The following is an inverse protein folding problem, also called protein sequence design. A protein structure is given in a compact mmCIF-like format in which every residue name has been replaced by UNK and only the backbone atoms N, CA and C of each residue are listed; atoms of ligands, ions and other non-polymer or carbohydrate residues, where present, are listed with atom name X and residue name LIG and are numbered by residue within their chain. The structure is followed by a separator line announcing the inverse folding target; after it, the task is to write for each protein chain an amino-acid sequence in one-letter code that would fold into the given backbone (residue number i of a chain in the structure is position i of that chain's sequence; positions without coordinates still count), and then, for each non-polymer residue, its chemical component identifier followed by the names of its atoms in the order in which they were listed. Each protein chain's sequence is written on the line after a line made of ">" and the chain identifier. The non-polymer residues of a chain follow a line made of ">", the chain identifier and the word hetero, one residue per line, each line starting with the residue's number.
data_IF_183889397529
#
_entry.id   IF_183889397529
#
_cell.length_a   1.000
_cell.length_b   1.000
_cell.length_c   1.000
_cell.angle_alpha   90.00
_cell.angle_beta   90.00
_cell.angle_gamma   90.00
#
_symmetry.space_group_name_H-M   'P 1'
#
loop_
_entity.id
_entity.type
_entity.pdbx_description
1 polymer ?
#
# COMPACT_ATOMS: atom_id res chain seq x y z
N UNK A 1 16.20 -30.02 6.38
CA UNK A 1 17.39 -30.95 6.32
C UNK A 1 18.30 -31.26 4.63
N UNK A 2 19.55 -31.18 4.34
CA UNK A 2 19.93 -32.14 3.48
C UNK A 2 20.56 -33.25 4.16
N UNK A 3 20.48 -34.08 2.55
CA UNK A 3 20.86 -35.31 3.14
C UNK A 3 21.82 -35.50 2.01
N UNK A 4 23.27 -35.72 1.93
CA UNK A 4 23.97 -36.29 0.63
C UNK A 4 23.91 -38.00 0.82
N UNK A 5 24.33 -38.83 -0.27
CA UNK A 5 23.94 -39.99 -0.30
C UNK A 5 25.69 -40.71 -1.01
N UNK A 6 26.87 -41.18 -0.47
CA UNK A 6 27.98 -41.55 -1.55
C UNK A 6 27.29 -41.95 -2.48
N UNK A 7 28.24 -41.70 -3.95
CA UNK A 7 28.48 -41.67 -4.82
C UNK A 7 28.40 -43.68 -5.63
N UNK A 8 28.31 -44.34 -4.69
CA UNK A 8 28.54 -45.84 -4.85
C UNK A 8 27.36 -46.45 -4.24
N UNK A 9 26.43 -45.59 -3.82
CA UNK A 9 25.12 -46.84 -3.25
C UNK A 9 24.05 -47.25 -4.57
N UNK A 10 23.97 -48.21 -4.28
CA UNK A 10 23.24 -49.43 -4.74
C UNK A 10 21.76 -48.72 -4.87
N UNK A 11 20.51 -48.69 -5.71
CA UNK A 11 19.30 -48.43 -5.35
C UNK A 11 18.90 -48.92 -4.16
N UNK A 12 18.69 -47.42 -2.75
CA UNK A 12 18.17 -47.74 -1.83
C UNK A 12 16.61 -47.19 -1.90
N UNK A 13 15.87 -48.43 -0.86
CA UNK A 13 14.60 -48.39 -0.52
C UNK A 13 14.44 -47.02 0.61
N UNK A 14 13.27 -46.65 0.37
CA UNK A 14 12.47 -45.72 1.74
C UNK A 14 13.53 -46.14 3.01
N UNK A 15 13.21 -47.74 3.64
CA UNK A 15 13.82 -47.65 5.24
C UNK A 15 15.14 -47.63 4.96
N UNK A 16 15.84 -47.67 3.87
CA UNK A 16 17.09 -47.91 3.86
C UNK A 16 17.59 -46.51 4.24
N UNK A 17 17.43 -45.82 3.13
CA UNK A 17 17.50 -44.13 3.70
C UNK A 17 17.25 -43.19 4.93
N UNK A 18 16.01 -44.05 5.17
CA UNK A 18 15.30 -43.59 6.72
C UNK A 18 16.77 -43.42 7.75
N UNK A 19 17.34 -45.23 7.79
CA UNK A 19 18.52 -45.72 8.27
C UNK A 19 19.46 -45.07 8.65
N UNK A 20 20.25 -44.44 7.11
CA UNK A 20 20.81 -44.24 6.74
C UNK A 20 20.99 -42.37 7.11
N UNK A 21 20.29 -41.97 7.02
CA UNK A 21 19.67 -40.56 7.26
C UNK A 21 19.79 -40.13 9.03
N UNK A 22 19.27 -41.07 9.63
CA UNK A 22 19.55 -41.54 11.29
C UNK A 22 20.88 -41.29 11.29
N UNK A 23 21.57 -42.45 11.18
CA UNK A 23 22.53 -42.69 11.49
C UNK A 23 24.09 -41.68 11.18
N UNK A 24 23.55 -40.83 9.63
CA UNK A 24 24.67 -39.96 9.40
C UNK A 24 25.14 -38.64 10.69
N UNK A 25 26.20 -38.66 10.75
CA UNK A 25 26.58 -37.15 11.53
C UNK A 25 26.26 -36.19 10.94
N UNK A 26 25.61 -35.29 11.83
CA UNK A 26 25.24 -33.88 11.64
C UNK A 26 26.90 -33.38 11.27
N UNK A 27 26.64 -31.84 10.25
CA UNK A 27 27.51 -31.32 9.65
C UNK A 27 27.48 -29.64 9.72
N UNK A 28 28.23 -28.79 10.13
CA UNK A 28 27.72 -27.66 10.47
C UNK A 28 27.47 -26.93 9.24
N UNK A 29 26.81 -25.53 8.48
CA UNK A 29 25.74 -25.00 7.65
C UNK A 29 27.23 -25.05 6.64
N UNK A 30 28.78 -24.17 6.75
CA UNK A 30 28.90 -23.70 6.45
C UNK A 30 30.50 -24.76 6.59
N UNK A 31 30.49 -26.19 7.02
CA UNK A 31 31.48 -26.78 7.43
C UNK A 31 31.65 -27.14 5.76
N UNK A 32 33.14 -27.44 5.28
CA UNK A 32 33.11 -28.34 3.68
C UNK A 32 33.23 -29.99 4.22
N UNK A 33 32.29 -30.93 3.32
CA UNK A 33 31.55 -31.71 3.69
C UNK A 33 32.97 -32.97 2.99
N UNK A 34 32.77 -34.10 3.78
CA UNK A 34 33.43 -35.20 3.28
C UNK A 34 32.52 -36.02 2.40
N UNK A 35 32.33 -35.83 1.02
CA UNK A 35 31.55 -36.51 0.24
C UNK A 35 31.78 -37.96 0.03
N UNK A 36 32.78 -38.67 0.95
CA UNK A 36 32.80 -39.93 1.27
C UNK A 36 32.46 -41.09 1.73
N UNK A 37 31.34 -39.93 3.20
CA UNK A 37 30.64 -40.53 4.02
C UNK A 37 29.28 -39.72 3.98
N UNK A 38 28.44 -40.35 4.48
CA UNK A 38 26.55 -39.91 4.65
C UNK A 38 27.11 -38.79 5.93
N UNK A 39 26.49 -38.00 5.49
CA UNK A 39 26.44 -36.56 6.10
C UNK A 39 24.89 -35.88 6.27
N UNK A 40 24.36 -35.53 6.98
CA UNK A 40 23.29 -34.63 7.09
C UNK A 40 23.72 -33.06 7.50
N UNK A 41 23.21 -32.23 6.57
CA UNK A 41 23.24 -30.98 7.41
C UNK A 41 21.49 -29.99 7.80
N UNK A 42 21.72 -29.31 8.74
CA UNK A 42 20.61 -28.49 9.30
C UNK A 42 20.94 -27.28 7.96
N UNK A 43 19.84 -27.58 7.39
CA UNK A 43 19.36 -26.05 6.28
C UNK A 43 19.14 -24.86 6.90
N UNK A 44 18.11 -25.21 8.12
CA UNK A 44 17.16 -23.98 8.64
C UNK A 44 15.93 -24.90 9.66
N UNK A 45 15.97 -24.39 10.94
CA UNK A 45 14.74 -24.77 11.22
C UNK A 45 13.68 -23.49 11.67
N UNK A 46 12.41 -24.26 11.37
CA UNK A 46 11.23 -22.94 11.99
C UNK A 46 10.50 -23.63 13.31
N UNK A 47 10.37 -22.64 14.23
CA UNK A 47 9.30 -23.20 15.41
C UNK A 47 8.34 -21.81 15.86
N UNK A 48 7.11 -22.35 16.01
CA UNK A 48 5.60 -21.95 15.91
C UNK A 48 5.36 -21.72 17.48
N UNK A 49 5.48 -20.79 18.40
CA UNK A 49 5.13 -20.74 19.30
C UNK A 49 3.26 -20.84 19.49
N UNK A 50 2.35 -21.00 20.32
CA UNK A 50 0.60 -20.65 20.31
C UNK A 50 0.56 -19.98 21.63
N UNK A 51 -0.10 -19.03 21.34
CA UNK A 51 -0.85 -19.13 23.07
C UNK A 51 -1.55 -20.14 23.40
N UNK A 52 -1.61 -20.05 24.66
CA UNK A 52 -2.97 -20.52 25.54
C UNK A 52 -4.56 -19.98 25.08
N UNK A 53 -5.33 -20.38 25.35
CA UNK A 53 -7.17 -20.49 25.03
C UNK A 53 -7.19 -18.59 25.70
N UNK A 54 -6.66 -18.29 26.44
CA UNK A 54 -6.48 -17.08 27.39
C UNK A 54 -5.98 -15.26 26.66
N UNK A 55 -5.33 -15.90 25.28
CA UNK A 55 -3.88 -15.19 24.49
C UNK A 55 -3.02 -14.14 25.56
N UNK A 56 -2.74 -14.27 26.54
CA UNK A 56 -1.53 -14.00 27.45
C UNK A 56 -0.69 -14.21 27.38
N UNK A 57 -0.19 -15.80 27.73
CA UNK A 57 0.75 -16.30 27.44
C UNK A 57 0.80 -17.49 26.48
N UNK A 58 2.41 -17.79 25.83
CA UNK A 58 3.16 -18.79 25.09
C UNK A 58 2.80 -20.20 25.80
N UNK A 59 2.13 -20.81 25.04
CA UNK A 59 2.22 -22.33 25.57
C UNK A 59 3.72 -23.01 25.33
N UNK A 60 4.14 -24.31 25.81
CA UNK A 60 5.70 -24.91 25.51
C UNK A 60 5.24 -25.22 24.01
N UNK A 61 6.89 -25.63 23.59
CA UNK A 61 6.95 -25.76 21.97
C UNK A 61 6.40 -27.47 21.86
N UNK A 62 5.61 -27.12 20.87
CA UNK A 62 4.95 -28.53 19.96
C UNK A 62 3.50 -28.75 20.92
N UNK A 63 3.03 -27.46 21.39
CA UNK A 63 1.60 -27.54 22.19
C UNK A 63 0.87 -26.64 21.33
N UNK A 64 0.09 -26.69 20.99
CA UNK A 64 -1.53 -25.74 20.46
C UNK A 64 -2.98 -25.92 20.94
N UNK A 65 -3.36 -25.03 21.41
CA UNK A 65 -4.35 -24.87 22.44
C UNK A 65 -5.67 -24.40 21.04
N UNK A 66 -6.57 -24.43 21.43
CA UNK A 66 -8.16 -25.11 20.28
C UNK A 66 -7.88 -24.03 19.65
N UNK A 67 -7.74 -22.50 19.85
CA UNK A 67 -7.66 -21.31 19.23
C UNK A 67 -6.79 -21.19 18.47
N UNK A 68 -5.75 -22.28 18.17
CA UNK A 68 -4.34 -22.24 17.15
C UNK A 68 -3.67 -20.48 16.73
N UNK A 69 -4.24 -19.48 18.08
CA UNK A 69 -3.42 -18.43 18.05
C UNK A 69 -1.91 -18.84 17.96
N UNK A 70 -1.15 -17.95 16.85
CA UNK A 70 -0.02 -17.31 17.02
C UNK A 70 0.82 -16.43 17.88
N UNK A 71 2.02 -17.02 18.93
CA UNK A 71 2.37 -16.14 19.82
C UNK A 71 3.74 -15.90 18.67
N UNK A 72 4.11 -16.10 18.63
CA UNK A 72 5.61 -15.77 17.16
C UNK A 72 5.93 -17.09 17.16
N UNK A 73 6.50 -16.47 15.19
CA UNK A 73 7.22 -17.73 14.35
C UNK A 73 8.95 -17.06 14.92
N UNK A 74 9.96 -18.15 14.99
CA UNK A 74 11.30 -18.35 15.11
C UNK A 74 11.34 -19.14 14.28
N UNK A 75 12.60 -18.03 13.42
CA UNK A 75 13.52 -18.87 12.46
C UNK A 75 14.57 -19.01 12.37
N UNK A 76 15.44 -19.62 12.20
CA UNK A 76 16.90 -19.75 12.95
C UNK A 76 17.45 -19.65 11.53
N UNK A 77 18.63 -18.50 11.74
CA UNK A 77 19.55 -17.56 10.59
C UNK A 77 20.63 -18.15 10.84
N UNK A 78 21.33 -18.48 11.97
CA UNK A 78 23.01 -19.04 11.74
C UNK A 78 22.77 -20.18 12.69
N UNK A 79 23.75 -21.48 12.27
CA UNK A 79 24.39 -21.87 13.44
C UNK A 79 25.70 -21.51 14.64
N UNK A 80 25.65 -22.50 15.16
CA UNK A 80 26.67 -22.11 16.28
C UNK A 80 28.22 -21.06 15.77
N UNK A 81 28.74 -21.86 14.88
CA UNK A 81 29.70 -20.80 14.20
C UNK A 81 29.55 -20.27 12.35
N UNK A 82 28.49 -19.99 12.08
CA UNK A 82 28.02 -19.64 10.81
C UNK A 82 28.12 -18.14 10.88
N UNK A 83 27.70 -17.02 11.81
CA UNK A 83 28.06 -16.20 11.98
C UNK A 83 29.32 -15.67 11.78
N UNK A 84 30.19 -16.17 12.66
CA UNK A 84 31.56 -15.62 12.58
C UNK A 84 32.44 -16.29 11.44
N UNK A 85 31.92 -17.32 10.96
CA UNK A 85 32.70 -17.69 9.64
C UNK A 85 32.27 -16.87 8.23
N UNK A 86 30.89 -16.59 8.04
CA UNK A 86 30.47 -15.51 7.25
C UNK A 86 30.72 -13.98 7.68
N UNK A 87 31.14 -13.59 8.78
CA UNK A 87 32.08 -12.50 9.06
C UNK A 87 32.93 -11.90 9.33
N UNK A 88 33.72 -13.18 8.93
CA UNK A 88 35.46 -13.05 9.76
C UNK A 88 35.84 -13.25 11.09
N UNK A 89 34.67 -13.26 12.15
CA UNK A 89 34.99 -12.99 13.20
C UNK A 89 34.43 -11.83 13.97
N UNK A 90 34.42 -10.73 13.05
CA UNK A 90 33.55 -9.44 13.66
C UNK A 90 32.42 -9.24 14.25
N UNK A 91 31.54 -10.22 13.90
CA UNK A 91 30.52 -10.29 14.13
C UNK A 91 29.96 -11.61 15.00
N UNK A 92 30.20 -11.35 16.49
CA UNK A 92 29.68 -12.17 17.89
C UNK A 92 28.29 -12.52 18.21
N UNK A 93 28.42 -13.40 19.55
CA UNK A 93 27.29 -13.15 19.96
C UNK A 93 26.52 -11.54 20.64
N UNK A 94 27.49 -10.65 21.27
CA UNK A 94 27.07 -9.35 21.91
C UNK A 94 26.43 -8.66 20.34
N UNK A 95 27.18 -8.52 19.26
CA UNK A 95 26.45 -8.03 18.07
C UNK A 95 24.50 -8.51 17.25
N UNK A 96 24.75 -10.16 17.74
CA UNK A 96 23.91 -10.71 17.28
C UNK A 96 22.62 -9.95 18.32
N UNK A 97 22.88 -10.25 19.47
CA UNK A 97 22.08 -9.85 20.51
C UNK A 97 21.27 -8.78 20.68
N UNK A 98 22.85 -7.54 20.83
CA UNK A 98 22.22 -6.34 20.15
C UNK A 98 21.62 -6.11 19.12
N UNK A 99 21.28 -6.72 18.11
CA UNK A 99 20.72 -6.60 16.84
C UNK A 99 19.45 -7.16 16.99
N UNK A 100 18.91 -7.93 18.03
CA UNK A 100 17.53 -8.76 18.33
C UNK A 100 17.59 -10.22 17.82
N UNK A 101 18.95 -10.77 17.47
CA UNK A 101 18.58 -12.52 17.61
C UNK A 101 19.06 -12.70 18.77
N UNK A 102 17.90 -14.10 19.06
CA UNK A 102 17.55 -14.62 20.25
C UNK A 102 18.34 -16.28 20.00
N UNK A 103 19.56 -16.34 20.92
CA UNK A 103 19.99 -17.30 21.06
C UNK A 103 19.57 -18.72 21.31
N UNK A 104 19.27 -19.67 21.21
CA UNK A 104 18.91 -21.07 21.45
C UNK A 104 19.30 -21.06 22.87
N UNK A 105 20.59 -20.71 23.22
CA UNK A 105 20.25 -20.80 25.18
C UNK A 105 19.25 -19.48 25.83
N UNK A 106 18.92 -18.73 25.33
CA UNK A 106 18.42 -17.67 25.48
C UNK A 106 16.83 -18.39 25.74
N UNK A 107 16.39 -18.95 24.32
CA UNK A 107 14.92 -18.97 24.38
C UNK A 107 14.88 -20.50 25.45
N UNK A 108 15.94 -21.22 25.59
CA UNK A 108 15.65 -22.50 26.83
C UNK A 108 15.63 -21.90 27.73
N UNK A 109 16.17 -20.54 28.34
CA UNK A 109 16.37 -20.33 29.53
C UNK A 109 14.95 -19.17 30.08
N UNK A 110 14.18 -18.69 28.72
CA UNK A 110 12.90 -18.40 28.65
C UNK A 110 11.77 -19.42 28.75
N UNK A 111 12.34 -20.83 28.74
CA UNK A 111 11.04 -21.53 28.75
C UNK A 111 10.19 -22.13 27.27
N UNK A 112 10.53 -21.11 26.29
CA UNK A 112 10.27 -21.03 24.88
C UNK A 112 10.13 -22.24 24.16
N UNK A 113 11.86 -22.81 24.47
CA UNK A 113 12.36 -23.76 23.83
C UNK A 113 12.90 -25.33 24.76
N UNK A 114 12.52 -26.08 24.38
CA UNK A 114 13.04 -27.13 24.86
C UNK A 114 14.29 -27.52 24.30
N UNK A 115 14.99 -28.86 24.86
CA UNK A 115 15.94 -29.57 24.67
C UNK A 115 17.56 -28.87 24.89
N UNK A 116 18.34 -29.74 24.31
CA UNK A 116 19.77 -29.12 24.63
C UNK A 116 20.08 -27.71 23.76
N UNK A 117 20.86 -27.14 23.95
CA UNK A 117 21.43 -26.11 23.38
C UNK A 117 22.31 -26.10 22.27
N UNK A 118 21.73 -26.13 20.90
CA UNK A 118 22.30 -26.20 19.69
C UNK A 118 23.62 -24.66 19.48
N UNK A 119 23.41 -23.99 19.97
CA UNK A 119 23.80 -22.53 19.47
C UNK A 119 23.62 -22.13 18.37
N UNK A 120 22.03 -22.13 17.93
CA UNK A 120 21.27 -21.68 17.15
C UNK A 120 21.54 -19.94 17.31
N UNK A 121 21.04 -19.49 16.57
CA UNK A 121 20.57 -17.75 16.32
C UNK A 121 19.19 -18.03 15.58
N UNK A 122 18.32 -17.20 15.99
CA UNK A 122 17.10 -17.35 15.66
C UNK A 122 16.30 -15.49 15.51
N UNK A 123 15.87 -15.37 14.64
CA UNK A 123 14.95 -14.10 14.37
C UNK A 123 13.43 -14.66 14.79
N UNK A 124 12.88 -13.70 15.47
CA UNK A 124 11.33 -14.04 15.61
C UNK A 124 10.58 -12.86 14.84
N UNK A 125 9.19 -13.17 14.68
CA UNK A 125 8.19 -12.51 14.27
C UNK A 125 7.85 -11.43 15.18
N UNK A 126 7.14 -10.20 14.63
CA UNK A 126 6.33 -9.42 15.41
C UNK A 126 5.21 -10.28 16.23
N UNK A 127 4.92 -9.74 17.75
CA UNK A 127 4.26 -10.52 19.04
C UNK A 127 2.60 -9.90 18.39
N UNK A 128 2.02 -10.42 18.42
CA UNK A 128 0.29 -9.86 18.31
C UNK A 128 0.51 -10.08 19.87
N UNK A 129 -0.54 -8.55 20.55
CA UNK A 129 -0.45 -8.59 21.88
C UNK A 129 -1.83 -8.12 22.02
N UNK A 130 -2.35 -8.96 22.74
CA UNK A 130 -3.98 -8.46 22.60
C UNK A 130 -4.74 -7.96 24.27
N UNK A 131 -6.00 -7.75 24.46
CA UNK A 131 -6.42 -7.20 25.34
C UNK A 131 -6.61 -8.08 26.94
N UNK A 132 -6.90 -7.53 28.03
CA UNK A 132 -6.97 -8.25 28.98
C UNK A 132 -8.24 -9.12 29.01
N UNK A 133 -9.51 -8.76 28.03
CA UNK A 133 -10.99 -10.02 27.76
C UNK A 133 -11.05 -10.63 25.97
N UNK A 134 -9.63 -11.35 25.64
CA UNK A 134 -9.84 -11.17 24.32
C UNK A 134 -10.86 -11.73 23.54
N UNK A 135 -12.16 -12.20 24.42
CA UNK A 135 -13.28 -12.82 24.10
C UNK A 135 -13.87 -12.06 23.67
N UNK A 136 -14.25 -11.18 24.10
CA UNK A 136 -14.76 -9.68 24.17
C UNK A 136 -14.09 -8.81 23.84
N UNK A 137 -13.30 -9.21 23.32
CA UNK A 137 -12.33 -8.34 21.99
C UNK A 137 -12.42 -9.21 21.04
N UNK A 138 -13.33 -10.10 20.08
CA UNK A 138 -13.24 -10.69 19.29
C UNK A 138 -11.77 -11.59 18.73
N UNK A 139 -11.19 -11.38 19.84
CA UNK A 139 -9.76 -12.10 19.64
C UNK A 139 -8.63 -11.13 18.63
N UNK A 140 -8.97 -9.58 18.61
CA UNK A 140 -8.46 -8.66 18.15
C UNK A 140 -7.07 -8.47 18.66
N UNK A 141 -5.94 -8.17 17.86
CA UNK A 141 -5.15 -7.64 18.92
C UNK A 141 -5.10 -6.43 18.95
N UNK A 142 -4.59 -5.38 20.14
CA UNK A 142 -4.58 -4.28 20.67
C UNK A 142 -2.91 -3.82 20.31
N UNK A 143 -2.13 -4.39 20.74
CA UNK A 143 -0.57 -4.24 19.82
C UNK A 143 0.34 -4.99 18.71
N UNK A 144 1.25 -4.61 18.50
CA UNK A 144 2.07 -5.57 17.77
C UNK A 144 3.23 -5.07 18.30
N UNK A 145 4.42 -6.13 19.29
CA UNK A 145 5.36 -6.00 19.94
C UNK A 145 6.34 -6.94 18.88
N UNK A 146 7.79 -5.56 18.80
CA UNK A 146 8.45 -6.02 17.71
C UNK A 146 9.65 -6.84 18.62
N UNK A 147 10.50 -7.49 18.23
CA UNK A 147 12.34 -7.78 18.49
C UNK A 147 12.45 -7.63 19.48
N UNK A 148 12.48 -6.07 19.84
CA UNK A 148 13.13 -5.35 20.84
C UNK A 148 12.01 -4.98 22.24
N UNK A 149 11.14 -5.44 22.04
CA UNK A 149 9.98 -5.29 22.97
C UNK A 149 8.98 -4.14 22.88
N UNK A 150 9.31 -3.14 21.43
CA UNK A 150 8.41 -1.95 21.33
C UNK A 150 7.45 -2.61 20.70
N UNK A 151 5.94 -1.45 21.24
CA UNK A 151 4.74 -1.64 20.80
C UNK A 151 4.43 -0.97 19.61
N UNK A 152 3.60 -1.54 18.83
CA UNK A 152 2.55 -0.39 18.04
C UNK A 152 1.67 -0.79 18.13
N UNK A 153 0.44 0.28 19.16
CA UNK A 153 -0.75 0.16 19.66
C UNK A 153 -1.27 -0.09 18.52
N UNK A 154 -2.62 -0.90 18.20
CA UNK A 154 -3.87 -1.00 17.40
C UNK A 154 -5.30 -0.24 17.91
N UNK A 155 -5.73 0.65 17.25
CA UNK A 155 -6.88 0.53 17.84
C UNK A 155 -8.30 0.50 17.13
N UNK A 156 -9.19 0.17 17.51
CA UNK A 156 -10.75 0.05 16.76
C UNK A 156 -11.25 1.00 16.86
N UNK A 157 -12.77 0.94 16.01
CA UNK A 157 -13.38 1.99 15.76
C UNK A 157 -14.57 1.42 16.68
N UNK A 158 -14.76 2.41 17.92
CA UNK A 158 -15.75 1.57 18.72
C UNK A 158 -15.40 0.73 19.94
N UNK A 159 -16.23 0.52 20.62
CA UNK A 159 -16.01 -0.62 21.36
C UNK A 159 -16.44 -1.80 20.78
N UNK A 160 -17.03 -1.69 19.36
CA UNK A 160 -17.55 -2.93 18.88
C UNK A 160 -16.42 -3.81 17.75
N UNK A 161 -14.97 -2.90 17.82
CA UNK A 161 -14.09 -3.84 17.53
C UNK A 161 -14.00 -3.73 15.64
N UNK A 162 -15.21 -2.75 14.77
CA UNK A 162 -15.53 -2.74 13.47
C UNK A 162 -14.16 -2.73 12.83
N UNK A 163 -13.59 -1.45 12.75
CA UNK A 163 -12.28 -1.65 12.02
C UNK A 163 -11.30 -0.73 12.38
N UNK A 164 -10.10 -1.49 12.28
CA UNK A 164 -8.90 -0.83 12.74
C UNK A 164 -9.02 1.06 12.67
N UNK A 165 -9.01 1.50 13.30
CA UNK A 165 -9.36 3.29 12.87
C UNK A 165 -7.95 3.97 13.39
N UNK A 166 -6.98 3.52 14.45
CA UNK A 166 -5.57 4.00 14.36
C UNK A 166 -4.55 3.04 14.14
N UNK A 167 -3.17 3.47 14.09
CA UNK A 167 -1.83 2.88 14.27
C UNK A 167 -0.89 3.73 15.10
N UNK A 168 -0.19 3.69 16.51
CA UNK A 168 0.83 4.64 16.96
C UNK A 168 1.94 3.56 17.23
N UNK A 169 2.81 4.05 16.74
CA UNK A 169 3.89 3.41 16.98
C UNK A 169 4.81 3.83 18.63
N UNK A 170 5.81 3.05 18.71
CA UNK A 170 6.13 3.30 20.42
C UNK A 170 7.07 4.78 20.27
N UNK A 171 7.13 5.67 19.08
CA UNK A 171 7.56 6.99 19.12
C UNK A 171 6.39 8.37 19.30
N UNK A 172 5.10 7.23 19.18
CA UNK A 172 3.52 8.47 19.36
C UNK A 172 3.57 9.13 18.22
N UNK A 173 4.21 8.61 16.77
CA UNK A 173 3.68 8.96 15.34
C UNK A 173 2.11 8.26 15.34
N UNK A 174 1.10 8.41 15.17
CA UNK A 174 -0.13 8.09 14.39
C UNK A 174 -0.22 8.42 13.29
N UNK A 175 -1.05 7.38 12.87
CA UNK A 175 -1.69 7.54 11.71
C UNK A 175 -3.53 7.22 11.73
N UNK A 176 -4.00 7.81 11.24
CA UNK A 176 -5.39 7.68 11.82
C UNK A 176 -5.98 7.54 10.50
N UNK A 177 -7.87 6.71 10.83
CA UNK A 177 -8.64 6.64 10.18
C UNK A 177 -9.78 7.33 10.92
N UNK A 178 -10.24 8.33 10.15
CA UNK A 178 -11.27 9.83 10.99
C UNK A 178 -12.38 9.70 10.25
N UNK A 179 -12.75 8.71 9.46
CA UNK A 179 -14.06 8.58 8.63
C UNK A 179 -13.98 7.34 7.70
N UNK A 180 -14.51 6.58 7.57
CA UNK A 180 -14.94 5.32 6.30
C UNK A 180 -16.41 5.36 6.30
N UNK A 181 -16.36 4.43 5.00
CA UNK A 181 -17.86 4.00 4.13
C UNK A 181 -18.55 2.89 4.68
N UNK A 182 -19.77 3.00 5.69
CA UNK A 182 -20.61 1.93 6.50
C UNK A 182 -21.00 0.86 5.88
N UNK A 183 -21.22 1.13 4.47
CA UNK A 183 -22.03 0.26 3.65
C UNK A 183 -20.84 -0.82 2.99
N UNK A 184 -19.65 -0.29 2.50
CA UNK A 184 -18.72 -0.93 2.41
C UNK A 184 -17.43 -1.40 3.06
N UNK A 185 -17.75 -0.82 4.06
CA UNK A 185 -16.88 -0.73 5.88
C UNK A 185 -15.05 -0.68 5.37
N UNK A 186 -15.02 0.06 4.17
CA UNK A 186 -14.00 1.13 3.31
C UNK A 186 -13.00 2.05 4.25
N UNK A 187 -11.98 2.74 4.23
CA UNK A 187 -11.45 4.14 4.79
C UNK A 187 -12.04 5.05 3.61
N UNK A 188 -12.86 5.48 4.20
CA UNK A 188 -13.01 7.39 3.63
C UNK A 188 -11.93 8.55 4.11
N UNK A 189 -11.53 8.78 4.76
CA UNK A 189 -10.67 9.42 5.28
C UNK A 189 -9.38 9.08 6.16
N UNK A 190 -7.95 9.11 5.52
CA UNK A 190 -6.75 8.58 6.72
C UNK A 190 -5.96 10.12 7.41
N UNK A 191 -5.85 10.32 8.40
CA UNK A 191 -4.79 11.43 8.53
C UNK A 191 -3.31 10.63 9.08
N UNK A 192 -2.46 11.44 8.70
CA UNK A 192 -0.56 10.54 8.80
C UNK A 192 -0.55 11.52 9.73
N UNK A 193 0.51 10.87 10.32
CA UNK A 193 1.72 12.02 11.48
C UNK A 193 1.83 13.18 10.96
N UNK A 194 1.62 13.55 9.57
CA UNK A 194 2.08 15.46 9.65
C UNK A 194 0.91 15.91 9.66
N UNK A 195 -0.65 15.62 9.76
CA UNK A 195 -1.79 16.12 10.06
C UNK A 195 -2.51 16.18 8.75
N UNK A 196 -1.67 15.90 7.67
CA UNK A 196 -2.30 15.34 6.25
C UNK A 196 -3.23 14.62 6.08
N UNK A 197 -4.67 14.84 5.59
CA UNK A 197 -5.44 13.47 5.26
C UNK A 197 -5.34 13.19 3.72
N UNK A 198 -5.65 11.66 3.37
CA UNK A 198 -5.73 11.40 2.20
C UNK A 198 -7.60 11.31 2.56
N UNK A 199 -8.38 11.54 1.39
CA UNK A 199 -9.67 11.41 1.42
C UNK A 199 -10.43 10.93 0.69
N UNK A 200 -11.29 9.62 0.22
CA UNK A 200 -11.66 8.83 -0.80
C UNK A 200 -13.60 8.86 -0.86
N UNK A 201 -14.28 8.70 -1.73
CA UNK A 201 -15.35 8.50 -2.44
C UNK A 201 -15.64 7.44 -2.81
N UNK A 202 -16.58 6.58 -2.44
CA UNK A 202 -16.63 5.77 -3.56
C UNK A 202 -18.15 5.51 -4.14
N UNK A 203 -18.30 4.97 -5.47
CA UNK A 203 -19.43 4.94 -6.62
C UNK A 203 -20.08 3.86 -5.77
N UNK A 204 -21.61 3.92 -6.31
CA UNK A 204 -22.46 2.83 -6.05
C UNK A 204 -22.25 1.40 -6.02
N UNK A 205 -20.90 1.14 -7.00
CA UNK A 205 -20.36 -0.45 -7.01
C UNK A 205 -19.14 -0.31 -5.93
N UNK A 206 -18.85 0.80 -5.44
CA UNK A 206 -17.78 0.55 -4.11
C UNK A 206 -16.27 0.71 -5.18
N UNK A 207 -16.52 1.55 -6.25
CA UNK A 207 -15.07 1.72 -7.00
C UNK A 207 -14.66 3.04 -6.68
N UNK A 208 -13.04 3.64 -6.69
CA UNK A 208 -13.19 5.27 -6.06
C UNK A 208 -13.81 6.10 -7.23
N UNK A 209 -14.59 6.73 -6.68
CA UNK A 209 -15.05 7.65 -7.53
C UNK A 209 -13.86 8.98 -7.87
N UNK A 210 -13.67 9.65 -6.72
CA UNK A 210 -12.70 10.78 -6.52
C UNK A 210 -12.10 10.21 -5.42
N UNK A 211 -10.91 11.02 -5.24
CA UNK A 211 -9.87 11.38 -4.39
C UNK A 211 -9.12 12.48 -4.15
N UNK A 212 -8.87 13.15 -3.08
CA UNK A 212 -8.29 14.31 -2.68
C UNK A 212 -7.33 14.21 -1.51
N UNK A 213 -6.26 14.64 -1.77
CA UNK A 213 -5.18 15.17 -0.80
C UNK A 213 -5.38 16.27 -0.08
N UNK A 214 -5.30 16.25 0.82
CA UNK A 214 -5.23 17.57 1.66
C UNK A 214 -4.30 17.79 2.56
N UNK A 215 -3.63 18.94 2.70
CA UNK A 215 -2.96 19.58 3.72
C UNK A 215 -3.74 19.92 4.72
N UNK A 216 -2.93 20.64 5.58
CA UNK A 216 -3.37 20.99 7.09
C UNK A 216 -4.29 22.31 6.86
N UNK A 217 -5.32 21.94 7.42
CA UNK A 217 -6.64 22.79 7.32
C UNK A 217 -6.81 22.81 5.98
N UNK A 218 -7.02 24.33 5.25
CA UNK A 218 -7.80 24.23 4.06
C UNK A 218 -6.80 24.08 2.97
N UNK A 219 -5.69 23.72 2.91
CA UNK A 219 -4.47 23.40 2.07
C UNK A 219 -5.07 22.37 1.17
N UNK A 220 -4.29 22.28 -0.10
CA UNK A 220 -3.94 21.70 -1.20
C UNK A 220 -5.63 21.14 -1.56
N UNK A 221 -6.25 20.34 -1.95
CA UNK A 221 -7.12 19.92 -2.46
C UNK A 221 -8.66 19.55 -0.96
N UNK A 222 -9.90 19.27 -2.28
CA UNK A 222 -10.91 18.71 -1.28
C UNK A 222 -12.21 17.67 -2.36
N UNK A 223 -12.64 17.03 -1.61
CA UNK A 223 -13.61 15.63 -2.25
C UNK A 223 -14.73 17.41 -3.20
N UNK A 224 -14.96 16.49 -4.38
CA UNK A 224 -16.37 17.36 -4.76
C UNK A 224 -17.37 17.80 -4.09
N UNK A 225 -17.99 18.49 -4.26
CA UNK A 225 -19.80 18.90 -3.30
C UNK A 225 -20.46 18.32 -4.18
N UNK A 226 -21.57 17.43 -4.13
CA UNK A 226 -22.37 16.34 -4.21
C UNK A 226 -21.78 15.14 -4.49
N UNK A 227 -23.11 14.50 -4.93
CA UNK A 227 -22.47 13.02 -5.48
C UNK A 227 -21.84 12.11 -5.79
N UNK A 228 -21.45 10.88 -5.48
CA UNK A 228 -20.01 10.62 -5.75
C UNK A 228 -20.06 9.77 -7.44
N UNK A 229 -21.52 9.39 -7.67
CA UNK A 229 -21.74 9.00 -9.32
C UNK A 229 -22.65 10.42 -9.94
N UNK A 230 -21.67 10.44 -11.31
CA UNK A 230 -22.13 11.14 -12.16
C UNK A 230 -23.08 10.34 -13.27
N UNK A 231 -23.90 11.28 -13.50
CA UNK A 231 -25.26 10.65 -14.34
C UNK A 231 -24.62 10.56 -16.07
N UNK A 232 -25.44 9.37 -16.40
CA UNK A 232 -25.09 8.90 -17.43
C UNK A 232 -24.64 9.73 -18.55
N UNK A 233 -25.80 10.88 -18.50
CA UNK A 233 -25.54 12.57 -19.39
C UNK A 233 -24.24 12.94 -19.19
N UNK A 234 -23.44 12.80 -17.58
CA UNK A 234 -22.76 13.75 -17.44
C UNK A 234 -21.12 12.67 -17.69
N UNK A 235 -21.41 11.55 -17.63
CA UNK A 235 -20.37 10.62 -18.13
C UNK A 235 -20.30 10.12 -19.87
N UNK A 236 -21.20 10.31 -20.12
CA UNK A 236 -21.50 10.08 -21.90
C UNK A 236 -20.82 11.95 -22.40
N UNK A 237 -20.84 12.90 -22.15
CA UNK A 237 -21.03 14.31 -22.24
C UNK A 237 -19.01 14.41 -21.86
N UNK A 238 -18.95 13.66 -20.94
CA UNK A 238 -17.20 13.86 -20.35
C UNK A 238 -16.80 12.95 -21.31
N UNK A 239 -16.63 11.70 -22.02
CA UNK A 239 -16.42 11.06 -23.40
C UNK A 239 -16.83 11.45 -24.56
N UNK A 240 -17.44 12.16 -24.73
CA UNK A 240 -17.45 12.82 -26.23
C UNK A 240 -16.26 14.01 -26.05
N UNK A 241 -16.11 15.34 -24.85
CA UNK A 241 -15.04 16.05 -25.04
C UNK A 241 -14.36 15.86 -23.78
N UNK A 242 -13.54 14.91 -23.56
CA UNK A 242 -12.86 14.95 -22.12
C UNK A 242 -11.77 15.67 -21.96
N UNK A 243 -11.33 17.02 -22.62
CA UNK A 243 -10.20 18.12 -22.64
C UNK A 243 -11.40 19.27 -22.10
N UNK A 244 -12.18 19.05 -22.61
CA UNK A 244 -13.58 20.27 -22.44
C UNK A 244 -14.26 20.17 -20.89
N UNK A 245 -14.74 18.98 -20.47
CA UNK A 245 -15.31 18.57 -18.88
C UNK A 245 -14.15 17.98 -18.17
N UNK A 246 -12.91 17.66 -18.15
CA UNK A 246 -11.88 17.21 -17.02
C UNK A 246 -12.28 18.40 -16.25
N UNK A 247 -12.03 19.59 -16.49
CA UNK A 247 -11.72 20.74 -14.90
C UNK A 247 -13.28 20.19 -14.43
N UNK A 248 -14.46 20.40 -15.19
CA UNK A 248 -15.68 20.61 -14.19
C UNK A 248 -16.29 19.26 -13.63
N UNK A 249 -15.89 18.13 -14.01
CA UNK A 249 -15.48 16.67 -13.59
C UNK A 249 -15.02 16.64 -12.57
N UNK A 250 -13.77 16.65 -12.57
CA UNK A 250 -12.88 16.78 -11.44
C UNK A 250 -13.19 18.04 -9.82
N UNK A 251 -13.79 18.90 -10.87
CA UNK A 251 -13.98 19.96 -9.56
C UNK A 251 -13.17 20.08 -8.27
N UNK A 252 -13.30 19.87 -7.27
CA UNK A 252 -11.99 20.48 -6.16
C UNK A 252 -10.90 18.89 -6.00
N UNK A 253 -11.55 18.33 -6.84
CA UNK A 253 -11.02 16.63 -6.27
C UNK A 253 -9.23 16.49 -6.58
N UNK A 254 -8.52 15.98 -6.00
CA UNK A 254 -7.22 15.69 -6.69
C UNK A 254 -7.03 15.01 -7.97
N UNK A 255 -7.79 13.88 -7.60
CA UNK A 255 -8.19 12.95 -9.03
C UNK A 255 -9.78 12.27 -8.80
N UNK A 256 -10.32 12.16 -9.78
CA UNK A 256 -11.66 11.96 -10.06
C UNK A 256 -11.70 10.29 -10.93
N UNK A 257 -12.36 9.40 -11.08
CA UNK A 257 -12.59 8.49 -12.28
C UNK A 257 -13.62 8.50 -12.58
N UNK A 258 -13.85 8.39 -13.74
CA UNK A 258 -15.08 8.24 -14.67
C UNK A 258 -15.33 6.88 -15.21
N UNK A 259 -16.34 6.33 -14.77
CA UNK A 259 -16.62 5.00 -15.63
C UNK A 259 -18.13 4.93 -16.19
N UNK A 260 -17.80 4.64 -17.25
CA UNK A 260 -19.04 4.28 -18.51
C UNK A 260 -19.61 2.84 -18.31
N UNK A 261 -20.18 2.42 -17.56
CA UNK A 261 -20.94 1.08 -16.97
C UNK A 261 -21.64 0.67 -18.19
N UNK A 262 -22.25 1.80 -19.35
CA UNK A 262 -23.23 1.68 -20.41
C UNK A 262 -22.34 1.36 -21.51
N UNK A 263 -20.91 1.26 -21.59
CA UNK A 263 -20.07 0.63 -22.92
C UNK A 263 -19.86 -0.30 -22.91
N UNK A 264 -19.75 -1.26 -23.32
CA UNK A 264 -19.20 -2.67 -23.83
C UNK A 264 -17.90 -2.91 -24.97
N UNK A 265 -16.56 -2.51 -24.40
CA UNK A 265 -15.78 -2.58 -22.88
C UNK A 265 -16.25 -1.58 -21.89
N UNK A 266 -16.42 -1.58 -20.86
CA UNK A 266 -16.90 -0.75 -19.73
C UNK A 266 -15.09 0.22 -20.59
N UNK A 267 -15.59 1.52 -20.14
CA UNK A 267 -14.33 2.39 -20.39
C UNK A 267 -14.60 3.03 -18.83
N UNK A 268 -13.19 3.39 -18.14
CA UNK A 268 -13.07 4.21 -17.14
C UNK A 268 -11.87 5.45 -17.59
N UNK A 269 -12.00 6.77 -17.39
CA UNK A 269 -11.31 7.45 -17.39
C UNK A 269 -10.54 8.16 -15.69
N UNK A 270 -9.37 8.64 -16.04
CA UNK A 270 -8.47 9.09 -14.88
C UNK A 270 -8.27 10.44 -15.09
N UNK A 271 -8.74 11.19 -14.24
CA UNK A 271 -8.38 13.23 -14.57
C UNK A 271 -7.75 13.37 -12.98
N UNK A 272 -7.00 14.03 -13.15
CA UNK A 272 -5.89 14.03 -12.29
C UNK A 272 -5.60 15.87 -12.34
N UNK A 273 -5.30 16.19 -11.29
CA UNK A 273 -4.46 17.57 -11.33
C UNK A 273 -3.05 17.96 -11.17
N UNK A 274 -2.55 18.99 -11.87
CA UNK A 274 -0.94 19.02 -11.72
C UNK A 274 -0.65 20.17 -10.40
N UNK A 275 -1.63 20.79 -10.35
CA UNK A 275 -1.65 22.53 -9.24
C UNK A 275 -2.86 21.90 -8.53
N UNK A 276 -2.56 22.00 -7.26
CA UNK A 276 -3.91 22.07 -5.55
C UNK A 276 -4.35 23.21 -6.28
N UNK A 277 -5.55 22.99 -5.77
CA UNK A 277 -7.47 24.09 -6.00
C UNK A 277 -6.70 25.58 -4.90
N UNK A 278 -6.11 24.98 -4.06
CA UNK A 278 -5.65 26.04 -2.99
C UNK A 278 -4.52 27.29 -3.86
N UNK A 279 -3.73 26.50 -5.03
CA UNK A 279 -2.97 27.38 -5.50
C UNK A 279 -3.55 27.90 -6.60
N UNK A 280 -4.71 27.94 -6.95
CA UNK A 280 -5.45 28.54 -8.22
C UNK A 280 -6.26 29.73 -7.92
N UNK A 281 -5.38 30.81 -9.00
CA UNK A 281 -5.93 31.88 -8.76
C UNK A 281 -7.54 31.94 -8.88
N UNK A 282 -8.25 32.67 -8.37
CA UNK A 282 -9.55 33.08 -7.49
C UNK A 282 -10.80 33.01 -9.30
N UNK A 283 -11.27 31.70 -9.29
CA UNK A 283 -11.81 31.64 -11.00
C UNK A 283 -11.46 30.83 -11.44
N UNK A 284 -10.42 30.13 -10.96
CA UNK A 284 -9.77 29.63 -12.31
C UNK A 284 -9.76 27.91 -11.98
N UNK A 285 -9.39 26.90 -12.99
CA UNK A 285 -9.95 25.94 -13.21
C UNK A 285 -8.47 25.38 -13.46
N UNK A 286 -7.34 26.09 -13.83
CA UNK A 286 -5.90 25.66 -14.65
C UNK A 286 -5.17 26.69 -14.07
N UNK A 287 -3.75 26.32 -13.88
CA UNK A 287 -2.96 27.20 -13.33
C UNK A 287 -2.31 28.29 -14.40
N UNK A 288 -2.22 27.79 -15.67
CA UNK A 288 -1.47 28.59 -16.97
C UNK A 288 -3.29 28.73 -18.00
N UNK A 289 -4.63 28.85 -17.37
CA UNK A 289 -5.75 29.52 -17.85
C UNK A 289 -5.11 30.79 -18.17
N UNK A 290 -5.52 31.19 -19.82
CA UNK A 290 -5.15 32.68 -20.51
C UNK A 290 -6.38 33.26 -19.91
N UNK A 291 -5.72 34.68 -18.89
CA UNK A 291 -7.24 35.31 -18.73
C UNK A 291 -7.96 35.83 -20.36
N UNK A 292 -8.97 35.21 -20.01
CA UNK A 292 -9.71 36.23 -20.88
C UNK A 292 -10.48 37.23 -20.66
N UNK A 293 -9.54 38.54 -20.72
CA UNK A 293 -10.36 39.73 -20.91
C UNK A 293 -11.06 40.10 -21.90
N UNK A 294 -12.32 40.05 -21.27
CA UNK A 294 -13.46 40.40 -21.85
C UNK A 294 -13.06 42.15 -22.38
N UNK A 295 -12.40 42.41 -23.70
CA UNK A 295 -12.63 43.61 -23.78
C UNK A 295 -13.65 43.51 -24.48
N UNK A 296 -14.45 44.45 -23.41
CA UNK A 296 -15.94 45.33 -24.17
C UNK A 296 -15.01 46.65 -24.59
N UNK A 297 -15.26 46.59 -25.96
CA UNK A 297 -14.96 47.33 -27.13
C UNK A 297 -16.44 48.29 -26.84
N UNK A 298 -16.61 49.34 -25.76
CA UNK A 298 -17.20 50.43 -25.67
C UNK A 298 -16.85 51.28 -26.96
N UNK A 299 -17.94 51.18 -27.66
CA UNK A 299 -18.29 52.17 -28.51
C UNK A 299 -18.22 53.68 -28.27
N UNK A 300 -17.12 54.33 -28.36
CA UNK A 300 -17.12 55.77 -28.29
C UNK A 300 -18.53 56.34 -28.54
N UNK A 301 -18.51 57.17 -27.74
CA UNK A 301 -19.82 57.96 -28.44
C UNK A 301 -19.90 59.41 -28.74
N UNK A 302 -19.59 59.08 -30.08
CA UNK A 302 -18.99 60.33 -31.32
C UNK A 302 -19.15 60.38 -32.63
N UNK A 303 -20.23 59.15 -32.80
CA UNK A 303 -21.04 58.59 -34.42
C UNK A 303 -22.00 59.57 -34.28
N UNK A 304 -22.06 60.37 -34.30
CA UNK A 304 -23.77 61.44 -34.19
C UNK A 304 -23.00 62.54 -35.17
N UNK A 305 -23.17 63.44 -36.87
CA UNK A 305 -24.39 63.82 -37.00
C UNK A 305 -23.87 63.96 -38.56
N UNK A 306 -25.14 63.41 -39.74
CA UNK A 306 -24.71 64.20 -41.01
C UNK A 306 -26.05 63.27 -41.67
N UNK A 307 -27.10 64.20 -42.57
CA UNK A 307 -28.12 63.43 -43.16
C UNK A 307 -28.16 63.37 -44.59
N UNK A 308 -29.23 62.50 -45.25
CA UNK A 308 -29.06 61.92 -45.95
C UNK A 308 -29.54 62.52 -47.43
N UNK A 309 -28.62 62.61 -48.68
CA UNK A 309 -29.08 62.85 -49.75
C UNK A 309 -28.57 61.73 -50.97
N UNK A 310 -29.57 61.36 -51.37
CA UNK A 310 -29.65 61.17 -53.10
C UNK A 310 -29.03 61.71 -54.11
N UNK A 311 -28.51 60.26 -54.57
CA UNK A 311 -28.32 60.15 -56.03
C UNK A 311 -27.66 58.75 -56.72
N UNK A 312 -28.23 58.38 -57.50
CA UNK A 312 -28.09 57.60 -58.91
C UNK A 312 -26.52 57.59 -59.93
N UNK A 313 -25.46 56.95 -60.09
CA UNK A 313 -25.63 56.73 -61.76
C UNK A 313 -24.78 55.46 -61.98
N UNK A 314 -24.95 54.64 -63.63
CA UNK A 314 -24.33 53.96 -63.62
C UNK A 314 -22.73 53.59 -64.38
N UNK A 315 -22.40 52.65 -64.60
CA UNK A 315 -20.87 52.28 -65.68
C UNK A 315 -20.07 51.53 -65.20
N UNK A 316 -19.80 50.40 -65.29
CA UNK A 316 -19.93 49.78 -66.44
C UNK A 316 -18.54 48.78 -67.59
N UNK A 317 -18.75 47.66 -67.61
CA UNK A 317 -17.83 46.54 -68.38
C UNK A 317 -16.83 46.20 -67.66
N UNK A 318 -16.64 45.40 -67.93
CA UNK A 318 -16.13 43.82 -68.44
C UNK A 318 -15.10 43.48 -69.69
N UNK A 319 -14.29 42.54 -69.33
CA UNK A 319 -13.46 41.91 -70.39
C UNK A 319 -12.83 40.70 -69.53
N UNK A 320 -12.86 39.78 -69.71
CA UNK A 320 -12.57 38.78 -70.69
C UNK A 320 -11.14 38.50 -70.62
N UNK A 321 -10.68 37.10 -70.28
CA UNK A 321 -9.03 37.12 -71.08
C UNK A 321 -8.75 35.17 -69.78
N UNK A 322 -8.80 34.31 -70.73
CA UNK A 322 -8.58 33.30 -70.31
C UNK A 322 -7.42 32.17 -70.35
N UNK A 323 -7.49 30.90 -69.78
CA UNK A 323 -6.37 30.18 -69.15
C UNK A 323 -5.42 29.35 -69.41
N UNK A 324 -4.90 28.75 -68.66
CA UNK A 324 -3.82 27.47 -68.90
C UNK A 324 -2.47 27.31 -67.81
N UNK A 325 -1.90 26.89 -67.62
CA UNK A 325 -1.72 25.02 -67.50
C UNK A 325 -0.84 24.54 -66.49
N UNK A 326 -1.83 23.62 -66.31
CA UNK A 326 -0.56 22.59 -65.33
C UNK A 326 0.37 21.65 -65.93
N UNK A 327 1.38 21.44 -65.67
CA UNK A 327 1.49 20.02 -64.89
C UNK A 327 2.74 19.80 -64.05
N UNK A 328 2.79 18.93 -63.50
CA UNK A 328 2.59 17.55 -63.14
C UNK A 328 2.42 17.12 -61.73
#
# INVERSE_FOLDING_TARGET
>A
MSFTIPRRAVRKDAAALETLFASAPPVAFLAAPDDRLAFKRKLGADRILYYGDDLQEPLPLGVQAARGAVNRRYSQVFDREAAGMAYRGEIGAAQLAATGYASTASLISEGLFDGPDDGGWWTATEQLVYGPEPLAEFCLPRASRDFSGKDKQITYFGDDFLIMSALTDAMGFKTELTAFDMRLLRPTRLVDRNLNSTELVFDIFGFVAARALRGKGDEADRLPAGLPDLSETEVAAFFLDPSDRAAAVLGSATERFVTSYAALPVRVARIARETHQAMLPPGRDRANQPVQRRQDRRRHPLDRVLPPGRRTSHFGRQLAGQPGQRPL
#
